data_IF_445387592554
#
_entry.id   IF_445387592554
#
_cell.length_a   1.000
_cell.length_b   1.000
_cell.length_c   1.000
_cell.angle_alpha   90.00
_cell.angle_beta   90.00
_cell.angle_gamma   90.00
#
_symmetry.space_group_name_H-M   'P 1'
#
loop_
_entity.id
_entity.type
_entity.pdbx_description
1 polymer ?
#
# COMPACT_ATOMS: atom_id res chain seq x y z
N UNK A 1 -2.88 -30.92 -4.47
CA UNK A 1 -3.58 -29.95 -5.10
C UNK A 1 -4.98 -29.01 -4.84
N UNK A 2 -5.42 -29.88 -3.58
CA UNK A 2 -6.48 -28.91 -2.82
C UNK A 2 -6.23 -27.61 -2.71
N UNK A 3 -4.93 -27.55 -1.50
CA UNK A 3 -4.57 -25.98 -0.99
C UNK A 3 -4.31 -24.94 -2.44
N UNK A 4 -3.54 -25.02 -3.31
CA UNK A 4 -3.42 -24.40 -4.27
C UNK A 4 -4.49 -23.50 -5.05
N UNK A 5 -5.73 -24.15 -4.96
CA UNK A 5 -7.14 -23.32 -5.77
C UNK A 5 -8.05 -22.72 -4.78
N UNK A 6 -8.18 -23.06 -3.69
CA UNK A 6 -8.06 -22.16 -2.41
C UNK A 6 -7.47 -21.03 -2.50
N UNK A 7 -6.31 -20.72 -2.70
CA UNK A 7 -5.79 -19.74 -2.64
C UNK A 7 -5.58 -18.65 -3.72
N UNK A 8 -5.72 -19.01 -4.97
CA UNK A 8 -6.38 -18.43 -5.83
C UNK A 8 -7.95 -18.03 -6.04
N UNK A 9 -8.06 -18.43 -5.39
CA UNK A 9 -10.34 -18.37 -5.13
C UNK A 9 -10.18 -17.27 -4.32
N UNK A 10 -9.21 -16.95 -3.08
CA UNK A 10 -8.94 -15.98 -1.67
C UNK A 10 -8.77 -14.82 -2.81
N UNK A 11 -7.89 -14.65 -3.53
CA UNK A 11 -7.14 -14.02 -4.44
C UNK A 11 -7.66 -12.75 -5.01
N UNK A 12 -8.66 -13.73 -6.09
CA UNK A 12 -9.59 -13.55 -6.94
C UNK A 12 -11.03 -12.70 -6.11
N UNK A 13 -11.48 -13.34 -5.26
CA UNK A 13 -12.42 -12.74 -4.35
C UNK A 13 -11.92 -11.18 -3.74
N UNK A 14 -10.81 -11.00 -3.37
CA UNK A 14 -9.99 -9.83 -3.16
C UNK A 14 -10.09 -8.86 -3.68
N UNK A 15 -9.57 -8.84 -5.01
CA UNK A 15 -8.99 -8.56 -5.69
C UNK A 15 -10.93 -8.05 -6.81
N UNK A 16 -12.13 -8.70 -6.49
CA UNK A 16 -13.18 -8.65 -6.92
C UNK A 16 -13.77 -7.25 -6.31
N UNK A 17 -13.20 -7.29 -4.87
CA UNK A 17 -14.10 -6.75 -4.12
C UNK A 17 -13.63 -5.00 -4.04
N UNK A 18 -12.21 -5.10 -4.09
CA UNK A 18 -11.05 -3.87 -3.78
C UNK A 18 -11.48 -3.19 -5.61
N UNK A 19 -11.98 -4.13 -6.60
CA UNK A 19 -12.76 -3.72 -8.20
C UNK A 19 -14.02 -3.03 -7.75
N UNK A 20 -14.86 -3.31 -7.30
CA UNK A 20 -16.37 -3.24 -7.70
C UNK A 20 -17.11 -2.35 -6.28
N UNK A 21 -16.13 -2.23 -5.07
CA UNK A 21 -16.49 -1.41 -4.65
C UNK A 21 -16.07 -0.05 -5.05
N UNK A 22 -17.12 1.31 -5.07
CA UNK A 22 -17.27 2.33 -5.63
C UNK A 22 -16.38 3.01 -4.74
N UNK A 23 -16.38 3.17 -3.45
CA UNK A 23 -15.60 4.12 -2.54
C UNK A 23 -14.04 3.64 -2.56
N UNK A 24 -13.93 2.43 -3.16
CA UNK A 24 -12.26 1.85 -3.13
C UNK A 24 -11.69 2.26 -4.31
N UNK A 25 -12.26 2.57 -5.12
CA UNK A 25 -11.76 3.23 -6.71
C UNK A 25 -11.75 4.70 -6.41
N UNK A 26 -12.67 5.61 -5.72
CA UNK A 26 -11.64 6.81 -5.66
C UNK A 26 -10.89 6.50 -4.87
N UNK A 27 -10.66 5.91 -3.69
CA UNK A 27 -9.57 6.16 -2.96
C UNK A 27 -8.49 6.04 -3.66
N UNK A 28 -7.93 4.96 -4.31
CA UNK A 28 -7.45 4.79 -5.87
C UNK A 28 -6.97 5.63 -6.47
N UNK A 29 -8.06 6.32 -7.14
CA UNK A 29 -8.09 7.59 -8.25
C UNK A 29 -7.42 8.72 -7.50
N UNK A 30 -7.58 9.13 -6.18
CA UNK A 30 -7.20 10.04 -5.32
C UNK A 30 -5.43 9.97 -5.25
N UNK A 31 -5.60 8.78 -4.22
CA UNK A 31 -3.89 8.23 -4.51
C UNK A 31 -3.17 8.42 -5.63
N UNK A 32 -3.21 7.74 -6.66
CA UNK A 32 -2.71 7.62 -7.70
C UNK A 32 -2.14 8.81 -8.40
N UNK A 33 -3.37 9.72 -8.34
CA UNK A 33 -3.02 11.68 -8.80
C UNK A 33 -2.80 12.56 -8.02
N UNK A 34 -3.28 12.11 -6.52
CA UNK A 34 -2.37 12.64 -5.66
C UNK A 34 -0.69 12.35 -5.35
N UNK A 35 -0.19 11.10 -5.85
CA UNK A 35 1.08 11.08 -6.21
C UNK A 35 1.58 11.54 -7.20
N UNK A 36 0.83 11.30 -8.14
CA UNK A 36 1.73 11.99 -9.64
C UNK A 36 1.60 13.61 -8.94
N UNK A 37 0.82 14.03 -8.75
CA UNK A 37 0.89 15.64 -8.57
C UNK A 37 2.24 15.98 -7.31
N UNK A 38 2.34 14.92 -6.56
CA UNK A 38 3.09 14.85 -5.43
C UNK A 38 4.71 14.69 -6.31
N UNK A 39 5.27 14.02 -6.68
CA UNK A 39 6.51 14.05 -7.75
C UNK A 39 6.29 14.89 -8.52
N UNK A 40 5.24 15.68 -9.48
CA UNK A 40 5.56 16.83 -9.46
C UNK A 40 6.15 17.89 -9.34
N UNK A 41 5.20 18.53 -8.37
CA UNK A 41 5.71 19.25 -7.02
C UNK A 41 7.22 18.89 -6.23
N UNK A 42 7.43 17.78 -5.87
CA UNK A 42 8.72 17.36 -5.73
C UNK A 42 9.97 17.44 -6.83
N UNK A 43 9.80 17.22 -7.83
CA UNK A 43 10.83 17.40 -9.25
C UNK A 43 11.11 19.16 -9.39
N UNK A 44 9.81 19.80 -9.22
CA UNK A 44 10.05 20.96 -9.71
C UNK A 44 10.36 22.07 -8.35
N UNK A 45 10.31 22.07 -7.33
CA UNK A 45 9.95 22.53 -6.30
C UNK A 45 11.11 22.25 -5.04
N UNK A 46 11.17 21.08 -4.68
CA UNK A 46 11.23 19.76 -3.68
C UNK A 46 13.14 19.88 -3.78
N UNK A 47 13.10 19.30 -4.97
CA UNK A 47 14.76 18.73 -5.32
C UNK A 47 15.27 19.56 -5.60
N UNK A 48 15.26 20.80 -5.93
CA UNK A 48 16.59 21.61 -6.01
C UNK A 48 16.98 22.30 -4.37
N UNK A 49 15.44 22.42 -3.73
CA UNK A 49 15.99 22.36 -2.26
C UNK A 49 16.74 21.29 -1.48
N UNK A 50 16.13 20.39 -1.86
CA UNK A 50 16.80 19.39 -1.38
C UNK A 50 18.13 19.09 -1.53
N UNK A 51 18.37 19.39 -2.86
CA UNK A 51 20.03 19.36 -2.80
C UNK A 51 20.45 20.34 -2.23
N UNK A 52 20.68 21.01 -2.24
CA UNK A 52 21.61 22.23 -1.86
C UNK A 52 21.21 22.01 -0.04
N UNK A 53 20.37 21.40 0.22
CA UNK A 53 20.55 21.19 1.69
C UNK A 53 21.15 20.17 2.06
N UNK A 54 21.11 18.67 1.36
CA UNK A 54 22.60 17.84 1.05
C UNK A 54 23.92 18.37 1.16
N UNK A 55 24.01 19.50 -0.01
CA UNK A 55 25.30 20.28 -0.01
C UNK A 55 25.73 20.55 0.68
N UNK A 56 24.83 21.87 1.86
CA UNK A 56 24.92 22.35 3.01
C UNK A 56 25.32 21.58 3.94
N UNK A 57 25.18 20.16 4.20
CA UNK A 57 25.30 19.00 5.38
C UNK A 57 27.32 18.65 4.98
N UNK A 58 27.45 18.94 3.59
CA UNK A 58 28.82 18.04 3.04
C UNK A 58 28.38 17.16 2.53
N UNK A 59 27.01 16.96 2.16
CA UNK A 59 27.21 15.61 1.41
C UNK A 59 26.44 16.09 -0.02
N UNK A 60 27.72 15.02 -1.21
CA UNK A 60 27.65 15.38 -2.17
C UNK A 60 27.26 13.61 -3.22
N UNK A 61 26.16 13.40 -3.18
CA UNK A 61 25.31 12.62 -3.15
C UNK A 61 25.27 12.51 -4.74
N UNK A 62 26.02 10.94 -5.25
CA UNK A 62 26.45 10.46 -7.23
C UNK A 62 24.72 9.90 -7.37
N UNK A 63 23.84 10.90 -7.90
CA UNK A 63 22.71 10.23 -8.49
C UNK A 63 22.74 9.41 -9.46
N UNK A 64 23.69 9.46 -10.13
CA UNK A 64 23.96 8.30 -11.09
C UNK A 64 24.11 6.89 -10.76
N UNK A 65 24.42 6.50 -9.40
CA UNK A 65 24.27 5.28 -8.76
C UNK A 65 22.70 4.38 -8.68
N UNK A 66 22.10 5.69 -8.84
CA UNK A 66 20.29 4.83 -8.31
C UNK A 66 20.00 3.73 -8.87
N UNK A 67 19.84 2.93 -8.84
CA UNK A 67 19.26 1.72 -9.68
C UNK A 67 18.49 1.90 -10.21
N UNK A 68 17.61 2.24 -11.39
CA UNK A 68 15.99 2.29 -11.49
C UNK A 68 15.21 1.07 -11.67
N UNK A 69 16.39 -0.34 -11.95
CA UNK A 69 15.64 -1.64 -11.83
C UNK A 69 15.40 -1.73 -10.21
N UNK A 70 15.98 -1.49 -9.22
CA UNK A 70 16.02 -1.69 -7.72
C UNK A 70 14.95 -1.07 -7.31
N UNK A 71 14.38 -0.41 -7.81
CA UNK A 71 12.89 0.11 -7.16
C UNK A 71 11.76 -0.13 -7.35
N UNK A 72 11.30 -1.43 -8.58
CA UNK A 72 10.17 -1.85 -8.86
C UNK A 72 10.12 -3.24 -8.02
N UNK A 73 11.43 -3.70 -7.82
CA UNK A 73 11.95 -4.89 -6.80
C UNK A 73 11.17 -4.98 -5.58
N UNK A 74 11.37 -3.27 -4.79
CA UNK A 74 11.24 -3.62 -3.55
C UNK A 74 9.71 -2.95 -3.41
N UNK A 75 9.11 -2.23 -4.24
CA UNK A 75 7.97 -2.15 -4.50
C UNK A 75 6.95 -3.32 -4.20
N UNK A 76 7.56 -4.20 -5.22
CA UNK A 76 7.00 -5.55 -5.50
C UNK A 76 7.10 -6.63 -4.28
N UNK A 77 8.00 -6.36 -3.57
CA UNK A 77 8.57 -7.21 -2.82
C UNK A 77 7.56 -6.52 -1.06
N UNK A 78 7.75 -5.19 -1.33
CA UNK A 78 6.76 -4.80 -0.30
C UNK A 78 4.73 -4.90 -0.48
N UNK A 79 4.61 -5.06 -1.57
CA UNK A 79 2.98 -4.87 -1.88
C UNK A 79 2.75 -6.53 -2.04
N UNK A 80 3.70 -7.50 -2.15
CA UNK A 80 3.49 -9.22 -2.19
C UNK A 80 3.65 -9.64 -0.15
N UNK A 81 4.25 -8.76 0.43
CA UNK A 81 4.22 -8.80 2.08
C UNK A 81 2.75 -8.67 2.80
N UNK A 82 2.73 -7.53 1.99
CA UNK A 82 1.15 -6.71 2.42
C UNK A 82 0.07 -7.62 2.25
N UNK A 83 -0.20 -8.17 0.77
CA UNK A 83 -1.08 -8.96 0.43
C UNK A 83 -0.65 -10.13 0.73
N UNK A 84 0.45 -10.67 0.97
CA UNK A 84 0.34 -12.36 2.09
C UNK A 84 -0.16 -12.23 3.39
N UNK A 85 0.25 -10.97 3.99
CA UNK A 85 -0.55 -11.14 5.51
C UNK A 85 -1.80 -10.47 5.48
N UNK A 86 -2.55 -9.65 4.17
CA UNK A 86 -3.77 -9.71 4.39
C UNK A 86 -4.30 -11.14 3.73
N UNK A 87 -3.89 -12.16 3.14
CA UNK A 87 -4.40 -13.27 2.57
C UNK A 87 -4.53 -14.25 3.59
N UNK A 88 -3.53 -14.17 4.55
CA UNK A 88 -2.95 -14.92 5.97
C UNK A 88 -4.53 -14.89 7.22
N UNK A 89 -4.25 -13.66 7.07
CA UNK A 89 -5.70 -12.97 8.19
C UNK A 89 -6.78 -13.40 7.56
N UNK A 90 -7.16 -13.18 6.22
CA UNK A 90 -8.59 -13.43 6.23
C UNK A 90 -8.71 -14.96 5.81
N UNK A 91 -7.67 -16.06 5.28
CA UNK A 91 -8.24 -17.19 5.88
C UNK A 91 -8.26 -17.92 7.18
N UNK A 92 -7.24 -17.08 8.27
CA UNK A 92 -7.95 -17.62 9.74
C UNK A 92 -9.42 -17.17 9.26
N UNK A 93 -9.52 -15.86 9.36
CA UNK A 93 -11.14 -15.65 9.39
C UNK A 93 -11.63 -16.20 8.64
N UNK A 94 -11.76 -16.38 8.12
CA UNK A 94 -12.68 -17.45 7.09
C UNK A 94 -13.23 -18.94 7.60
N UNK A 95 -11.65 -19.34 8.38
CA UNK A 95 -12.26 -20.60 9.07
C UNK A 95 -12.71 -20.92 9.99
N UNK A 96 -12.49 -19.81 10.77
CA UNK A 96 -13.27 -19.69 12.24
C UNK A 96 -14.37 -18.76 12.17
N UNK A 97 -15.01 -17.71 11.60
CA UNK A 97 -15.78 -16.99 11.08
C UNK A 97 -16.45 -15.96 10.34
N UNK A 98 -17.00 -16.80 9.47
CA UNK A 98 -17.34 -16.51 7.98
C UNK A 98 -17.68 -14.88 7.68
N UNK A 99 -18.39 -14.41 8.57
CA UNK A 99 -18.92 -12.82 8.70
C UNK A 99 -17.45 -12.08 9.43
N UNK A 100 -16.78 -12.18 9.39
CA UNK A 100 -15.43 -11.44 9.98
C UNK A 100 -14.49 -10.98 8.51
N UNK A 101 -14.87 -12.00 7.35
CA UNK A 101 -14.36 -11.23 6.43
C UNK A 101 -14.97 -9.92 6.41
N UNK A 102 -15.64 -9.61 6.03
CA UNK A 102 -16.64 -8.52 5.75
C UNK A 102 -16.21 -7.46 6.47
N UNK A 103 -16.12 -7.90 7.55
CA UNK A 103 -15.01 -6.83 8.76
C UNK A 103 -14.03 -6.37 8.71
N UNK A 104 -13.34 -7.21 8.25
CA UNK A 104 -11.63 -6.96 7.33
C UNK A 104 -12.26 -6.04 6.14
N UNK A 105 -12.70 -6.54 5.58
CA UNK A 105 -12.87 -5.89 4.32
C UNK A 105 -13.51 -4.67 4.02
N UNK A 106 -13.99 -4.25 5.31
CA UNK A 106 -14.93 -2.62 5.47
C UNK A 106 -13.51 -1.74 6.29
N UNK A 107 -12.85 -2.66 6.65
CA UNK A 107 -11.21 -1.55 7.39
C UNK A 107 -10.63 -0.81 6.49
N UNK A 108 -11.24 0.15 6.51
CA UNK A 108 -10.81 1.68 5.78
C UNK A 108 -8.88 2.00 5.63
N UNK A 109 -8.54 1.58 6.39
CA UNK A 109 -7.37 1.93 6.94
C UNK A 109 -6.13 0.82 6.07
N UNK A 110 -6.57 -0.16 5.90
CA UNK A 110 -6.16 -1.55 5.34
C UNK A 110 -6.44 -1.54 3.56
N UNK A 111 -7.28 -1.03 3.19
CA UNK A 111 -7.59 -0.55 2.33
C UNK A 111 -6.90 0.56 1.14
N UNK A 112 -6.53 1.86 2.38
CA UNK A 112 -6.29 2.73 2.16
C UNK A 112 -4.42 2.55 1.89
N UNK A 113 -3.75 1.42 2.64
CA UNK A 113 -2.47 1.07 2.36
C UNK A 113 -2.36 0.40 1.65
N UNK A 114 -2.77 -0.85 1.08
CA UNK A 114 -3.01 -1.66 -0.07
C UNK A 114 -2.99 -0.88 -1.49
N UNK A 115 -3.86 0.34 -1.59
CA UNK A 115 -4.06 0.95 -2.81
C UNK A 115 -2.77 2.06 -2.47
N UNK A 116 -2.34 3.00 -1.78
CA UNK A 116 -0.88 3.84 -0.98
C UNK A 116 0.20 2.50 -1.59
N UNK A 117 0.18 1.35 -1.47
CA UNK A 117 1.41 0.53 -1.85
C UNK A 117 1.47 0.25 -3.26
N UNK A 118 0.25 -0.14 -4.00
CA UNK A 118 -0.22 -0.47 -5.45
C UNK A 118 0.40 0.83 -5.98
N UNK A 119 0.37 1.95 -5.88
CA UNK A 119 0.45 3.16 -6.33
C UNK A 119 2.04 3.67 -6.39
N UNK A 120 2.63 3.37 -5.22
CA UNK A 120 4.26 2.97 -5.28
C UNK A 120 4.84 2.20 -6.11
N UNK A 121 4.55 1.07 -5.94
CA UNK A 121 4.39 0.23 -7.37
C UNK A 121 4.66 0.10 -8.52
N UNK A 122 3.27 1.15 -8.71
CA UNK A 122 3.03 1.35 -10.62
C UNK A 122 3.67 2.74 -10.69
N UNK A 123 3.81 3.70 -9.64
CA UNK A 123 4.77 4.65 -10.06
C UNK A 123 6.64 4.35 -10.15
N UNK A 124 7.15 3.30 -9.45
CA UNK A 124 8.40 2.57 -9.52
C UNK A 124 8.39 1.81 -11.19
N UNK A 125 7.50 1.24 -11.64
CA UNK A 125 7.43 0.73 -12.82
C UNK A 125 7.44 1.96 -14.12
N UNK A 126 6.56 3.18 -13.94
CA UNK A 126 6.41 3.77 -14.43
C UNK A 126 8.08 4.57 -14.93
N UNK A 127 8.64 4.85 -13.69
CA UNK A 127 10.18 5.49 -14.20
C UNK A 127 10.94 4.93 -14.67
N UNK A 128 10.64 3.03 -14.37
CA UNK A 128 11.44 1.76 -15.39
C UNK A 128 11.52 2.08 -16.72
N UNK A 129 9.75 2.40 -16.78
CA UNK A 129 9.98 2.48 -18.44
C UNK A 129 10.37 3.66 -18.68
N UNK A 130 10.10 5.22 -18.17
CA UNK A 130 10.62 6.06 -18.71
C UNK A 130 12.24 6.30 -18.71
N UNK A 131 12.96 5.70 -17.82
CA UNK A 131 13.98 5.77 -17.73
C UNK A 131 14.64 4.83 -19.00
N UNK A 132 14.18 3.63 -19.70
CA UNK A 132 14.44 3.11 -20.53
C UNK A 132 14.43 3.56 -21.66
N UNK A 133 13.24 4.57 -21.65
CA UNK A 133 12.79 5.47 -23.11
C UNK A 133 13.98 6.77 -22.64
N UNK A 134 14.79 6.82 -22.19
CA UNK A 134 15.45 7.66 -22.42
C UNK A 134 15.70 9.14 -21.50
N UNK A 135 14.55 9.41 -21.24
CA UNK A 135 14.00 10.75 -19.34
C UNK A 135 14.50 10.48 -18.80
N UNK A 136 14.94 11.93 -18.13
CA UNK A 136 15.78 11.83 -16.95
C UNK A 136 14.74 12.16 -16.08
N UNK A 137 15.11 10.75 -14.68
CA UNK A 137 13.99 10.53 -14.02
C UNK A 137 14.59 10.99 -12.98
N UNK A 138 15.84 11.24 -12.40
CA UNK A 138 16.72 11.40 -11.12
C UNK A 138 15.67 11.65 -10.29
N UNK A 139 15.74 13.45 -10.37
CA UNK A 139 14.54 13.55 -9.16
C UNK A 139 13.33 12.89 -8.41
N UNK A 140 12.54 12.06 -9.75
CA UNK A 140 11.12 11.04 -9.26
C UNK A 140 11.67 10.05 -8.66
N UNK A 141 13.20 9.52 -9.23
CA UNK A 141 13.61 8.54 -8.56
C UNK A 141 13.75 8.39 -6.71
N UNK A 142 14.63 9.63 -7.04
CA UNK A 142 14.68 10.36 -5.15
C UNK A 142 13.44 10.66 -4.71
N UNK A 143 12.24 11.03 -5.57
CA UNK A 143 10.99 11.21 -4.49
C UNK A 143 11.04 9.54 -3.83
N UNK A 144 10.45 8.60 -4.93
CA UNK A 144 10.63 7.26 -4.91
C UNK A 144 11.15 6.52 -3.53
N UNK A 145 12.38 6.94 -3.28
CA UNK A 145 13.03 6.02 -2.32
C UNK A 145 13.11 7.17 -1.53
N UNK A 146 13.37 8.17 -1.40
CA UNK A 146 13.49 8.88 0.00
C UNK A 146 12.12 9.65 0.46
N UNK A 147 11.23 9.68 -0.29
CA UNK A 147 10.03 10.24 -0.09
C UNK A 147 8.33 9.26 0.52
N UNK A 148 8.51 8.60 -0.56
CA UNK A 148 7.80 7.60 -0.73
C UNK A 148 7.79 6.67 0.42
N UNK A 149 9.27 5.75 0.39
CA UNK A 149 9.23 4.88 0.95
C UNK A 149 8.95 5.26 2.83
N UNK A 150 9.60 6.66 3.20
CA UNK A 150 9.67 6.90 4.56
C UNK A 150 7.94 7.18 4.70
N UNK A 151 7.45 7.65 4.02
CA UNK A 151 5.69 7.63 4.13
C UNK A 151 5.48 6.37 4.72
N UNK A 152 5.73 5.78 3.14
CA UNK A 152 5.05 4.31 3.78
C UNK A 152 5.16 3.40 5.26
N UNK A 153 6.20 3.47 5.56
CA UNK A 153 6.95 3.65 6.81
C UNK A 153 6.00 3.74 7.56
N UNK A 154 5.87 5.00 7.94
CA UNK A 154 4.69 5.89 8.92
C UNK A 154 3.66 5.51 8.71
N UNK A 155 2.82 4.97 7.92
CA UNK A 155 1.73 4.63 7.59
C UNK A 155 1.42 2.96 7.20
N UNK A 156 2.50 2.63 7.14
CA UNK A 156 2.14 1.27 7.34
C UNK A 156 2.30 0.62 9.31
N UNK A 157 3.04 1.57 9.84
CA UNK A 157 3.02 0.84 10.85
C UNK A 157 1.57 1.03 12.01
N UNK A 158 0.80 2.27 12.01
CA UNK A 158 -0.55 2.11 11.95
C UNK A 158 -1.24 0.76 11.39
N UNK A 159 -0.84 0.73 10.32
CA UNK A 159 -1.70 -0.99 9.50
C UNK A 159 -0.91 -2.36 10.07
N UNK A 160 0.46 -2.14 10.42
CA UNK A 160 0.32 -3.43 11.47
C UNK A 160 -0.05 -3.60 12.52
N UNK A 161 -0.73 -2.17 13.21
CA UNK A 161 -1.18 -2.42 14.45
C UNK A 161 -2.71 -2.55 14.66
N UNK A 162 -3.27 -2.24 13.32
CA UNK A 162 -4.58 -2.74 13.01
C UNK A 162 -4.75 -4.06 13.31
N UNK A 163 -4.35 -4.74 12.56
CA UNK A 163 -3.84 -6.28 12.10
C UNK A 163 -3.78 -7.22 13.03
N UNK A 164 -2.66 -6.75 14.26
CA UNK A 164 -2.94 -7.00 15.25
C UNK A 164 -3.55 -7.01 16.43
N UNK A 165 -4.43 -5.55 16.42
CA UNK A 165 -5.73 -5.65 17.24
C UNK A 165 -6.64 -6.20 16.93
N UNK A 166 -6.82 -6.79 15.65
CA UNK A 166 -8.03 -7.40 14.96
C UNK A 166 -7.67 -8.92 14.68
N UNK A 167 -6.78 -9.63 15.12
CA UNK A 167 -6.35 -10.83 15.50
C UNK A 167 -6.99 -11.35 16.98
N UNK A 168 -6.64 -9.77 18.16
CA UNK A 168 -7.00 -10.13 19.06
C UNK A 168 -8.39 -10.48 19.54
N UNK A 169 -8.57 -12.15 20.33
CA UNK A 169 -9.98 -12.63 20.39
C UNK A 169 -11.38 -12.11 20.80
N UNK A 170 -10.49 -11.35 21.85
CA UNK A 170 -11.78 -10.56 22.74
C UNK A 170 -12.19 -9.41 21.92
N UNK A 171 -11.66 -8.25 21.13
CA UNK A 171 -12.08 -7.39 20.03
C UNK A 171 -12.79 -8.23 19.08
N UNK A 172 -12.50 -9.25 19.04
CA UNK A 172 -13.65 -10.17 17.69
C UNK A 172 -15.16 -9.92 18.18
N UNK A 173 -14.96 -10.97 19.59
CA UNK A 173 -15.96 -11.01 20.06
C UNK A 173 -17.36 -10.01 20.60
N UNK A 174 -16.35 -8.74 21.07
CA UNK A 174 -16.94 -7.70 21.11
C UNK A 174 -17.43 -6.89 20.03
N UNK A 175 -17.60 -7.04 18.95
CA UNK A 175 -17.69 -6.80 17.58
C UNK A 175 -18.61 -7.05 17.13
N UNK A 176 -18.75 -8.58 17.40
CA UNK A 176 -19.66 -9.53 16.93
C UNK A 176 -20.82 -9.52 18.00
N UNK A 177 -20.55 -9.30 19.76
CA UNK A 177 -21.68 -8.80 19.99
C UNK A 177 -22.17 -7.40 19.56
N UNK A 178 -21.90 -6.61 19.59
CA UNK A 178 -21.93 -5.24 18.83
C UNK A 178 -22.43 -5.22 18.02
N UNK A 179 -22.45 -5.86 17.17
CA UNK A 179 -23.15 -6.23 15.59
C UNK A 179 -24.36 -6.71 15.43
N UNK A 180 -24.22 -7.67 16.81
CA UNK A 180 -25.69 -8.19 16.79
C UNK A 180 -26.77 -7.99 17.95
N UNK A 181 -26.61 -6.69 18.71
CA UNK A 181 -27.22 -5.91 19.05
C UNK A 181 -28.00 -4.81 18.61
N UNK A 182 -26.90 -4.10 17.49
CA UNK A 182 -27.74 -3.31 16.42
C UNK A 182 -28.60 -3.73 15.54
N UNK A 183 -28.70 -4.89 15.23
CA UNK A 183 -29.89 -5.95 14.54
C UNK A 183 -31.23 -6.33 15.33
N UNK A 184 -30.79 -6.03 16.75
CA UNK A 184 -32.24 -6.52 17.24
C UNK A 184 -32.89 -5.42 17.49
N UNK A 185 -32.29 -4.21 17.36
CA UNK A 185 -33.51 -3.03 18.00
C UNK A 185 -33.76 -2.16 16.32
N UNK A 186 -34.21 -3.00 14.97
CA UNK A 186 -34.69 -2.28 14.52
C UNK A 186 -35.93 -3.45 14.30
#
# INVERSE_FOLDING_TARGET
MRGSVNLLQGFTRILGVLLTRSRSMYAALIIFSGMGLADFLFRTYLFPVYTDFLQNLGANPDWSQLDVGFAPIVWLSFFAIILGSLTVVISFAAQNVPKLIDLYMDHWPSLLFVWWSAACLVHALTLKVLAEGGIQIIPSLVFNFHVLLAVSLVIGFPFVLSILRSTKTSNVIESLLNGGYSKINL
#
